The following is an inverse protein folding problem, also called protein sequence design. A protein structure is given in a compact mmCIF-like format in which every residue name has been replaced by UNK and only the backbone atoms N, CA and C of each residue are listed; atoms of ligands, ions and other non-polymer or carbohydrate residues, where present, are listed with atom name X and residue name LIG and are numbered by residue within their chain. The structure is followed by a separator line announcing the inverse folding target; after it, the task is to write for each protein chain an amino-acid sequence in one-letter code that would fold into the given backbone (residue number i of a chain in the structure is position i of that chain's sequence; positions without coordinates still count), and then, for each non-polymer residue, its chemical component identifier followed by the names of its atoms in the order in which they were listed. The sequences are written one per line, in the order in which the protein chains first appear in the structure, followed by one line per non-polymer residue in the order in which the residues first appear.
data_IF_134375054641
#
_entry.id   IF_134375054641
#
_cell.length_a   1.000
_cell.length_b   1.000
_cell.length_c   1.000
_cell.angle_alpha   90.00
_cell.angle_beta   90.00
_cell.angle_gamma   90.00
#
_symmetry.space_group_name_H-M   'P 1'
#
loop_
_entity.id
_entity.type
_entity.pdbx_description
1 polymer ?
#
# COMPACT_ATOMS: atom_id res chain seq x y z
N UNK A 1 -59.13 -5.21 -31.74
CA UNK A 1 -58.75 -7.24 -30.84
C UNK A 1 -57.09 -6.87 -30.99
N UNK A 2 -56.74 -7.29 -29.43
CA UNK A 2 -55.53 -7.28 -29.53
C UNK A 2 -54.71 -8.93 -29.57
N UNK A 3 -52.98 -8.59 -29.39
CA UNK A 3 -52.64 -9.41 -28.77
C UNK A 3 -51.01 -9.03 -29.24
N UNK A 4 -50.15 -8.22 -28.41
CA UNK A 4 -48.78 -8.35 -28.38
C UNK A 4 -48.79 -9.57 -28.06
N UNK A 5 -47.47 -10.25 -28.10
CA UNK A 5 -46.73 -11.47 -27.60
C UNK A 5 -45.06 -10.47 -28.25
N UNK A 6 -45.35 -10.22 -26.30
CA UNK A 6 -43.83 -9.92 -25.37
C UNK A 6 -43.30 -11.49 -24.97
N UNK A 7 -42.44 -11.54 -25.61
CA UNK A 7 -41.31 -12.92 -24.91
C UNK A 7 -39.98 -12.39 -24.99
N UNK A 8 -39.69 -11.88 -24.30
CA UNK A 8 -39.25 -12.87 -22.92
C UNK A 8 -37.48 -12.93 -22.87
N UNK A 9 -36.64 -11.95 -23.16
CA UNK A 9 -34.95 -11.94 -22.66
C UNK A 9 -35.64 -12.48 -21.62
N UNK A 10 -34.50 -13.90 -21.34
CA UNK A 10 -34.21 -14.31 -20.13
C UNK A 10 -32.57 -14.08 -20.08
N UNK A 11 -32.26 -12.72 -19.23
CA UNK A 11 -30.65 -12.99 -19.22
C UNK A 11 -30.68 -13.69 -18.09
N UNK A 12 -30.29 -14.57 -17.57
CA UNK A 12 -29.90 -15.46 -16.96
C UNK A 12 -28.30 -14.51 -16.76
N UNK A 13 -28.72 -13.89 -15.55
CA UNK A 13 -27.52 -13.34 -14.23
C UNK A 13 -26.90 -14.45 -13.86
N UNK A 14 -25.43 -14.74 -14.81
CA UNK A 14 -24.36 -15.75 -13.82
C UNK A 14 -24.10 -14.69 -12.61
N UNK A 15 -24.34 -14.89 -11.70
CA UNK A 15 -24.21 -15.05 -10.14
C UNK A 15 -22.92 -15.89 -9.81
N UNK A 16 -21.94 -14.94 -10.22
CA UNK A 16 -20.36 -15.55 -9.67
C UNK A 16 -20.51 -15.39 -8.82
N UNK A 17 -20.06 -16.51 -8.18
CA UNK A 17 -19.80 -16.14 -6.55
C UNK A 17 -18.70 -15.35 -6.34
N UNK A 18 -18.70 -14.12 -6.04
CA UNK A 18 -17.64 -13.46 -5.60
C UNK A 18 -17.16 -14.06 -4.61
N UNK A 19 -16.02 -15.22 -4.67
CA UNK A 19 -15.39 -15.40 -3.22
C UNK A 19 -14.85 -14.25 -3.25
N UNK A 20 -15.00 -13.29 -1.89
CA UNK A 20 -14.30 -12.34 -1.29
C UNK A 20 -13.18 -12.93 -0.76
N UNK A 21 -12.29 -12.97 -0.66
CA UNK A 21 -10.93 -12.58 0.19
C UNK A 21 -10.69 -12.17 1.05
N UNK A 22 -10.85 -13.16 2.88
CA UNK A 22 -10.85 -12.36 4.00
C UNK A 22 -10.06 -11.75 4.37
N UNK A 23 -9.90 -10.44 4.82
CA UNK A 23 -9.11 -9.16 5.22
C UNK A 23 -7.77 -9.61 5.99
N UNK A 24 -8.29 -10.74 6.99
CA UNK A 24 -6.70 -11.46 7.32
C UNK A 24 -7.06 -13.03 7.56
N UNK A 25 -5.83 -13.97 7.49
CA UNK A 25 -5.80 -15.04 7.32
C UNK A 25 -6.76 -15.91 8.33
N UNK A 26 -6.82 -15.70 9.66
CA UNK A 26 -8.06 -15.89 10.55
C UNK A 26 -9.28 -15.47 10.64
N UNK A 27 -9.93 -15.02 9.83
CA UNK A 27 -11.31 -14.10 9.27
C UNK A 27 -11.64 -13.20 10.27
N UNK A 28 -10.70 -13.16 11.13
CA UNK A 28 -11.12 -12.01 12.23
C UNK A 28 -11.16 -10.91 11.94
N UNK A 29 -12.67 -9.77 12.05
CA UNK A 29 -13.34 -8.91 12.11
C UNK A 29 -11.63 -7.79 12.33
N UNK A 30 -11.96 -6.95 11.78
CA UNK A 30 -11.22 -5.67 11.79
C UNK A 30 -12.27 -4.56 12.52
N UNK A 31 -12.00 -4.27 13.63
CA UNK A 31 -12.85 -3.17 14.03
C UNK A 31 -11.62 -1.60 13.53
N UNK A 32 -12.49 -0.86 13.29
CA UNK A 32 -12.26 0.27 12.16
C UNK A 32 -12.76 1.57 13.04
N UNK A 33 -12.27 2.55 13.30
CA UNK A 33 -13.12 3.98 14.08
C UNK A 33 -12.70 4.91 12.38
N UNK A 34 -14.01 5.57 11.78
CA UNK A 34 -14.07 6.00 10.29
C UNK A 34 -14.28 7.39 11.21
N UNK A 35 -14.29 8.47 9.93
CA UNK A 35 -14.02 9.88 10.02
C UNK A 35 -15.09 10.55 10.48
N UNK A 36 -16.45 9.53 10.40
CA UNK A 36 -17.62 10.21 11.34
C UNK A 36 -18.01 9.89 12.78
N UNK A 37 -16.56 9.51 13.38
CA UNK A 37 -16.26 8.48 14.54
C UNK A 37 -17.06 7.67 15.19
N UNK A 38 -17.48 6.69 14.13
CA UNK A 38 -18.16 5.59 14.15
C UNK A 38 -17.33 4.40 13.97
N UNK A 39 -18.09 3.05 14.89
CA UNK A 39 -17.45 1.73 14.82
C UNK A 39 -17.64 1.05 13.84
N UNK A 40 -16.96 0.36 12.82
CA UNK A 40 -17.18 -0.48 12.27
C UNK A 40 -16.56 -2.20 11.62
N UNK A 41 -16.94 -3.30 12.04
CA UNK A 41 -16.22 -4.46 11.66
C UNK A 41 -16.58 -4.57 10.20
N UNK A 42 -15.17 -5.39 9.49
CA UNK A 42 -14.93 -5.48 8.47
C UNK A 42 -14.29 -6.58 8.14
N UNK A 43 -14.55 -7.79 7.61
CA UNK A 43 -14.22 -9.19 7.73
C UNK A 43 -13.87 -9.31 6.19
N UNK A 44 -14.20 -8.45 5.22
CA UNK A 44 -13.83 -8.86 3.93
C UNK A 44 -13.52 -7.33 2.59
N UNK A 45 -12.73 -7.48 2.04
CA UNK A 45 -12.05 -6.67 1.32
C UNK A 45 -13.56 -5.84 0.58
N UNK A 46 -14.37 -6.19 0.44
CA UNK A 46 -16.00 -5.54 -0.04
C UNK A 46 -16.60 -4.99 0.44
N UNK A 47 -16.47 -5.37 2.12
CA UNK A 47 -17.48 -4.77 3.19
C UNK A 47 -16.30 -3.27 3.38
N UNK A 48 -15.40 -3.54 3.40
CA UNK A 48 -13.99 -2.18 3.33
C UNK A 48 -14.22 -1.27 2.39
N UNK A 49 -14.36 -1.60 1.03
CA UNK A 49 -14.35 -1.01 -0.12
C UNK A 49 -15.92 0.16 -0.29
N UNK A 50 -16.93 -0.47 0.39
CA UNK A 50 -18.32 -0.28 0.17
C UNK A 50 -18.65 1.00 1.50
N UNK A 51 -17.14 0.84 2.30
CA UNK A 51 -17.21 2.22 3.05
C UNK A 51 -16.55 3.40 2.46
N UNK A 52 -15.48 3.13 1.83
CA UNK A 52 -14.72 4.06 0.91
C UNK A 52 -15.74 4.47 0.25
N UNK A 53 -16.43 3.70 -0.58
CA UNK A 53 -17.02 4.27 -1.92
C UNK A 53 -18.51 4.99 -1.24
N UNK A 54 -18.68 4.85 0.18
CA UNK A 54 -19.88 5.85 0.65
C UNK A 54 -19.08 7.03 1.66
N UNK A 55 -17.75 7.23 0.95
CA UNK A 55 -16.74 8.40 1.70
C UNK A 55 -15.87 8.47 2.78
N UNK A 56 -16.35 7.34 3.34
CA UNK A 56 -15.86 6.90 4.91
C UNK A 56 -14.33 7.11 4.77
N UNK A 57 -13.18 7.38 5.77
CA UNK A 57 -11.77 7.00 5.93
C UNK A 57 -11.89 6.59 7.61
N UNK A 58 -11.16 5.51 7.56
CA UNK A 58 -10.42 5.30 8.30
C UNK A 58 -9.21 6.52 9.43
N UNK A 59 -10.08 6.07 10.56
CA UNK A 59 -8.82 7.42 11.04
C UNK A 59 -8.57 6.26 12.27
N UNK A 60 -8.72 4.93 12.69
CA UNK A 60 -8.13 4.44 13.61
C UNK A 60 -8.33 2.99 13.87
N UNK A 61 -7.44 1.81 14.90
CA UNK A 61 -7.72 0.44 14.16
C UNK A 61 -8.03 0.27 15.59
N UNK A 62 -9.24 0.27 16.18
CA UNK A 62 -9.60 -0.04 17.68
C UNK A 62 -8.93 -1.31 18.14
N UNK A 63 -9.03 -1.73 19.63
CA UNK A 63 -8.54 -3.05 20.18
C UNK A 63 -7.37 -3.79 19.04
N UNK A 64 -6.79 -3.50 18.27
CA UNK A 64 -5.79 -4.07 18.23
C UNK A 64 -4.45 -3.61 18.32
N UNK A 65 -3.54 -4.29 18.87
CA UNK A 65 -1.94 -4.39 19.54
C UNK A 65 -1.23 -3.61 18.38
N UNK A 66 -0.45 -2.64 18.49
CA UNK A 66 0.35 -2.04 17.50
C UNK A 66 1.16 -2.84 16.73
N UNK A 67 1.72 -4.12 17.13
CA UNK A 67 2.42 -4.92 16.35
C UNK A 67 1.16 -5.82 15.23
N UNK A 68 -0.12 -5.50 15.62
CA UNK A 68 -1.56 -5.88 14.22
C UNK A 68 -1.65 -4.84 13.32
N UNK A 69 -1.29 -3.59 14.20
CA UNK A 69 -2.14 -2.59 13.41
C UNK A 69 -1.71 -2.45 11.81
N UNK A 70 -0.10 -2.56 11.75
CA UNK A 70 0.65 -2.79 10.51
C UNK A 70 0.19 -3.32 9.19
N UNK A 71 -0.27 -4.65 9.91
CA UNK A 71 -0.46 -5.87 9.17
C UNK A 71 -2.15 -5.52 8.88
N UNK A 72 -3.16 -5.10 9.50
CA UNK A 72 -4.50 -4.70 9.39
C UNK A 72 -3.85 -3.34 7.79
N UNK A 73 -3.67 -2.60 8.22
CA UNK A 73 -3.24 -1.47 7.73
C UNK A 73 -2.95 -1.60 6.32
N UNK A 74 -2.09 -2.82 6.17
CA UNK A 74 -1.23 -3.55 4.94
C UNK A 74 -2.36 -4.23 4.21
N UNK A 75 -3.29 -4.93 4.80
CA UNK A 75 -4.40 -5.52 4.03
C UNK A 75 -5.32 -4.67 3.40
N UNK A 76 -5.55 -3.69 4.38
CA UNK A 76 -6.65 -2.81 4.07
C UNK A 76 -6.04 -1.69 2.69
N UNK A 77 -4.56 -1.52 2.57
CA UNK A 77 -3.87 -1.04 1.65
C UNK A 77 -3.80 -2.14 0.55
N UNK A 78 -4.04 -3.58 0.79
CA UNK A 78 -3.83 -4.11 -0.72
C UNK A 78 -5.26 -4.42 -1.09
N UNK A 79 -6.31 -4.65 -0.27
CA UNK A 79 -7.76 -4.26 -0.80
C UNK A 79 -8.32 -3.05 -1.78
N UNK A 80 -7.51 -1.87 -1.29
CA UNK A 80 -7.43 -0.75 -2.27
C UNK A 80 -6.76 -0.84 -3.48
N UNK A 81 -5.47 -1.33 -3.27
CA UNK A 81 -5.11 -1.94 -4.67
C UNK A 81 -5.60 -2.29 -5.27
N UNK A 82 -5.98 -3.15 -5.28
CA UNK A 82 -7.06 -4.29 -5.54
C UNK A 82 -8.29 -3.75 -6.34
N UNK A 83 -8.83 -3.22 -5.77
CA UNK A 83 -10.08 -2.31 -6.35
C UNK A 83 -9.47 -0.94 -7.38
N UNK A 84 -8.20 0.12 -7.06
CA UNK A 84 -7.95 0.67 -7.65
C UNK A 84 -8.07 0.37 -9.03
N UNK A 85 -6.93 -1.38 -8.99
CA UNK A 85 -6.40 -1.52 -10.09
C UNK A 85 -7.86 -1.90 -11.42
N UNK A 86 -8.96 -2.78 -10.80
CA UNK A 86 -10.12 -2.86 -11.08
C UNK A 86 -10.67 -1.84 -11.94
N UNK A 87 -10.79 -0.76 -11.10
CA UNK A 87 -11.77 0.34 -11.31
C UNK A 87 -11.25 1.28 -12.26
N UNK A 88 -9.52 1.14 -12.89
CA UNK A 88 -9.27 1.38 -13.67
C UNK A 88 -8.69 0.62 -14.67
N UNK A 89 -9.40 -0.37 -14.31
CA UNK A 89 -8.79 -1.21 -16.05
C UNK A 89 -7.60 -1.76 -16.42
N UNK A 90 -6.75 -2.31 -14.91
CA UNK A 90 -5.40 -2.37 -14.61
C UNK A 90 -5.07 -3.93 -14.62
N UNK A 91 -4.39 -4.45 -15.50
CA UNK A 91 -4.23 -6.03 -15.31
C UNK A 91 -2.47 -6.04 -14.72
N UNK A 92 -3.00 -7.09 -13.37
CA UNK A 92 -1.75 -7.18 -12.35
C UNK A 92 -0.58 -8.39 -13.25
N UNK A 93 0.45 -7.80 -13.58
CA UNK A 93 1.94 -8.31 -13.96
C UNK A 93 2.42 -9.40 -12.79
N UNK A 94 2.14 -10.68 -13.04
CA UNK A 94 2.62 -11.89 -12.34
C UNK A 94 3.46 -13.09 -12.88
N UNK A 95 4.51 -13.16 -12.63
CA UNK A 95 5.63 -12.23 -11.74
C UNK A 95 6.21 -10.86 -12.19
N UNK A 96 6.33 -9.86 -11.48
CA UNK A 96 6.78 -8.90 -12.43
C UNK A 96 8.02 -8.70 -12.82
N UNK A 97 7.96 -8.39 -13.83
CA UNK A 97 9.08 -8.74 -14.83
C UNK A 97 10.37 -7.79 -14.50
N UNK A 98 9.93 -6.43 -13.95
CA UNK A 98 11.12 -5.35 -13.58
C UNK A 98 10.70 -4.82 -11.99
N UNK A 99 10.64 -5.44 -11.22
CA UNK A 99 10.89 -4.52 -10.01
C UNK A 99 12.35 -4.87 -9.40
N UNK A 100 11.99 -3.00 -9.13
CA UNK A 100 13.09 -2.52 -8.74
C UNK A 100 13.97 -3.17 -7.70
N UNK A 101 15.10 -3.03 -7.23
CA UNK A 101 15.68 -3.71 -6.33
C UNK A 101 15.34 -3.15 -4.96
N UNK A 102 16.00 -3.58 -4.22
CA UNK A 102 16.25 -2.63 -2.20
C UNK A 102 17.12 -1.64 -2.76
N UNK A 103 18.20 -1.78 -3.56
CA UNK A 103 19.52 -0.54 -3.09
C UNK A 103 18.97 0.18 -4.46
N UNK A 104 17.82 0.04 -5.33
CA UNK A 104 18.03 0.78 -6.44
C UNK A 104 16.43 2.22 -5.52
N UNK A 105 15.66 1.31 -4.79
CA UNK A 105 14.93 1.84 -3.93
C UNK A 105 15.61 2.85 -3.02
N UNK A 106 16.82 2.37 -2.20
CA UNK A 106 17.67 3.14 -1.34
C UNK A 106 18.29 4.18 -1.75
N UNK A 107 18.72 3.86 -3.29
CA UNK A 107 19.60 5.04 -3.69
C UNK A 107 18.84 6.57 -4.98
N UNK A 108 17.37 6.06 -5.05
CA UNK A 108 16.88 6.89 -6.00
C UNK A 108 15.34 7.56 -5.30
N UNK A 109 14.58 6.67 -3.74
CA UNK A 109 13.58 7.13 -3.22
C UNK A 109 14.22 8.17 -2.45
N UNK A 110 13.43 9.52 -2.43
CA UNK A 110 13.71 10.42 -2.02
C UNK A 110 13.74 10.33 -0.18
N UNK A 111 14.11 11.07 0.45
CA UNK A 111 15.32 11.02 2.15
C UNK A 111 13.82 11.28 2.59
N UNK A 112 12.40 11.49 2.21
CA UNK A 112 10.92 11.60 2.65
C UNK A 112 10.29 10.34 3.28
N UNK A 113 10.81 9.94 2.54
CA UNK A 113 10.78 8.13 2.60
C UNK A 113 11.42 7.39 3.58
N UNK A 114 12.73 8.42 4.00
CA UNK A 114 13.49 7.61 5.02
C UNK A 114 12.82 7.50 6.48
N UNK A 115 13.57 6.26 7.41
CA UNK A 115 12.76 6.04 8.98
C UNK A 115 12.99 7.80 9.52
N UNK A 116 11.82 7.90 10.25
CA UNK A 116 12.14 8.86 10.88
C UNK A 116 10.86 8.48 12.01
N UNK A 117 11.01 8.26 13.52
CA UNK A 117 11.17 7.91 14.65
C UNK A 117 10.47 8.85 15.36
N UNK A 118 10.15 10.64 15.13
CA UNK A 118 9.56 11.43 15.62
C UNK A 118 9.53 12.48 14.67
N UNK A 119 8.25 13.60 14.92
CA UNK A 119 8.03 14.70 13.97
C UNK A 119 8.99 15.40 14.17
N UNK A 120 10.18 15.35 14.99
CA UNK A 120 11.60 16.39 14.80
C UNK A 120 12.54 15.84 14.04
N UNK A 121 12.53 14.67 13.52
CA UNK A 121 13.09 14.07 12.23
C UNK A 121 12.65 14.11 11.39
N UNK A 122 10.90 14.02 11.21
CA UNK A 122 10.42 14.52 10.38
C UNK A 122 10.76 15.82 9.37
N UNK A 123 10.61 16.69 10.67
CA UNK A 123 10.82 18.04 10.24
C UNK A 123 12.28 18.18 9.91
N UNK A 124 13.60 17.46 10.51
CA UNK A 124 15.05 17.50 10.05
C UNK A 124 14.84 17.28 8.43
N UNK A 125 14.32 15.68 8.13
CA UNK A 125 14.78 15.31 6.93
C UNK A 125 13.95 16.68 5.83
N UNK A 126 12.93 17.15 5.91
CA UNK A 126 12.21 18.07 5.24
C UNK A 126 13.00 18.72 5.30
N UNK A 127 13.36 19.68 5.51
CA UNK A 127 14.58 20.69 5.74
C UNK A 127 16.07 20.51 5.48
N UNK A 128 16.53 19.68 6.27
CA UNK A 128 18.01 19.22 5.46
C UNK A 128 18.42 18.46 4.69
N UNK A 129 17.59 17.73 4.07
CA UNK A 129 17.57 16.51 2.98
C UNK A 129 16.58 17.05 1.75
N UNK A 130 15.30 18.03 1.79
CA UNK A 130 14.91 18.30 0.43
C UNK A 130 15.86 17.93 -0.74
N UNK A 131 15.20 17.04 -1.99
CA UNK A 131 15.58 16.86 -2.88
C UNK A 131 16.82 15.83 -3.00
N UNK A 132 17.17 15.10 -1.58
CA UNK A 132 18.10 13.85 -1.68
C UNK A 132 17.34 12.60 -1.57
N UNK A 133 18.23 11.57 -1.72
CA UNK A 133 17.83 10.24 -1.51
C UNK A 133 18.04 9.82 -0.04
N UNK A 134 17.63 8.34 0.11
CA UNK A 134 17.42 7.71 1.56
C UNK A 134 19.21 7.51 1.98
N UNK A 135 19.64 7.12 0.72
CA UNK A 135 21.26 6.74 0.20
C UNK A 135 22.03 8.10 0.81
N UNK A 136 21.52 8.91 0.85
CA UNK A 136 22.74 10.31 0.60
C UNK A 136 22.11 11.08 2.17
N UNK A 137 21.11 10.76 2.97
CA UNK A 137 20.56 10.77 4.14
C UNK A 137 21.47 10.06 4.99
N UNK A 138 21.67 8.61 4.55
CA UNK A 138 22.68 7.54 5.44
C UNK A 138 23.33 6.98 4.95
N UNK A 139 24.48 7.33 4.16
CA UNK A 139 25.20 6.94 3.31
C UNK A 139 25.90 5.64 3.69
N UNK A 140 25.73 4.97 4.87
CA UNK A 140 26.63 3.89 5.42
C UNK A 140 25.60 2.46 5.49
N UNK A 141 24.31 3.05 4.80
CA UNK A 141 23.54 1.53 4.54
C UNK A 141 24.57 0.44 3.75
N UNK A 142 24.06 -0.42 4.01
CA UNK A 142 25.15 -1.91 3.48
C UNK A 142 23.67 -2.91 3.27
N UNK A 143 24.03 -3.60 2.02
CA UNK A 143 22.91 -4.81 2.05
C UNK A 143 23.94 -5.71 3.52
N UNK A 144 22.63 -6.90 4.14
CA UNK A 144 23.00 -7.68 4.76
C UNK A 144 22.89 -8.68 3.85
N UNK A 145 22.70 -10.18 4.55
CA UNK A 145 22.67 -11.57 4.41
C UNK A 145 21.06 -11.81 3.95
N UNK A 146 19.80 -10.85 4.63
CA UNK A 146 18.83 -11.55 4.56
C UNK A 146 17.62 -10.66 3.49
N UNK A 147 18.59 -9.83 2.71
CA UNK A 147 17.75 -8.70 1.59
C UNK A 147 17.76 -7.61 2.23
N UNK A 148 18.41 -7.35 3.24
CA UNK A 148 18.00 -6.25 3.80
C UNK A 148 19.18 -5.15 3.88
N UNK A 149 18.67 -3.73 4.02
CA UNK A 149 19.98 -2.65 3.57
C UNK A 149 19.77 -2.19 5.25
N UNK A 150 20.81 -1.95 5.72
CA UNK A 150 20.88 -1.51 7.31
C UNK A 150 22.13 -0.59 7.44
N UNK A 151 21.98 0.47 8.19
CA UNK A 151 22.94 1.53 8.52
C UNK A 151 23.28 1.06 10.14
N UNK A 152 24.77 0.96 10.28
CA UNK A 152 25.39 0.49 11.76
C UNK A 152 25.23 2.24 12.71
N UNK A 153 25.00 2.95 11.95
CA UNK A 153 25.06 4.47 12.40
C UNK A 153 23.90 4.98 13.01
N UNK A 154 22.45 5.03 12.42
CA UNK A 154 21.53 4.77 12.53
C UNK A 154 21.16 4.04 13.36
N UNK A 155 21.71 2.56 13.38
CA UNK A 155 21.07 1.42 13.32
C UNK A 155 19.44 1.04 13.32
N UNK A 156 19.46 1.15 11.68
CA UNK A 156 18.15 1.25 11.27
C UNK A 156 18.25 0.18 10.14
N UNK A 157 17.20 -0.01 9.50
CA UNK A 157 17.15 -0.65 8.10
C UNK A 157 15.90 -0.72 7.36
N UNK A 158 15.75 -1.01 6.05
CA UNK A 158 15.11 -1.41 4.50
C UNK A 158 14.88 -2.17 4.31
N UNK A 159 13.87 -2.81 3.72
CA UNK A 159 13.35 -4.03 2.75
C UNK A 159 12.41 -4.18 2.20
N UNK A 160 12.01 -4.39 1.27
CA UNK A 160 11.17 -4.56 0.57
C UNK A 160 9.93 -5.18 0.97
N UNK A 161 8.75 -5.24 1.38
CA UNK A 161 7.73 -5.96 1.96
C UNK A 161 7.20 -6.27 1.49
N UNK A 162 6.35 -6.13 0.19
CA UNK A 162 5.73 -6.47 -1.42
C UNK A 162 6.53 -5.49 -2.18
N UNK A 163 5.45 -6.22 -3.44
CA UNK A 163 5.56 -5.59 -4.68
C UNK A 163 4.84 -5.82 -5.42
N UNK A 164 3.34 -4.73 -6.15
CA UNK A 164 2.87 -5.23 -7.32
C UNK A 164 3.02 -4.53 -8.24
N UNK A 165 2.78 -4.73 -9.51
CA UNK A 165 3.04 -3.88 -10.67
C UNK A 165 2.13 -4.14 -11.47
N UNK A 166 1.47 -3.41 -11.90
CA UNK A 166 0.44 -3.39 -13.08
C UNK A 166 0.51 -2.81 -14.59
N UNK A 167 -0.11 -2.82 -15.46
CA UNK A 167 -0.04 -2.88 -16.67
C UNK A 167 -1.90 -2.16 -17.13
N UNK A 168 -1.47 -1.07 -17.46
CA UNK A 168 -2.84 -0.14 -18.33
C UNK A 168 -2.93 -0.88 -20.14
N UNK A 169 -4.15 -0.69 -20.61
CA UNK A 169 -4.30 -0.66 -21.38
C UNK A 169 -3.91 -0.44 -22.75
N UNK A 170 -2.70 0.68 -22.20
CA UNK A 170 -2.08 1.34 -23.35
C UNK A 170 -0.48 0.51 -22.87
N UNK A 171 -0.55 -0.15 -22.19
CA UNK A 171 1.12 -0.70 -21.98
C UNK A 171 1.96 -0.28 -20.88
N UNK A 172 1.48 1.18 -20.62
CA UNK A 172 1.98 2.11 -19.47
C UNK A 172 1.90 0.87 -18.38
N UNK A 173 3.21 1.03 -17.39
CA UNK A 173 3.50 0.04 -16.44
C UNK A 173 3.41 0.99 -15.25
N UNK A 174 2.31 0.50 -13.66
CA UNK A 174 2.27 1.26 -12.71
C UNK A 174 3.11 0.55 -11.26
N UNK A 175 4.20 0.57 -10.63
CA UNK A 175 4.48 -0.05 -9.79
C UNK A 175 4.28 0.58 -7.82
N UNK A 176 3.99 -0.46 -7.34
CA UNK A 176 3.71 0.00 -5.74
C UNK A 176 4.63 -0.73 -5.79
N UNK A 177 5.41 -0.19 -4.60
CA UNK A 177 6.00 -1.10 -4.32
C UNK A 177 5.91 -0.69 -2.23
N UNK A 178 5.71 -1.53 -1.48
CA UNK A 178 5.69 -1.40 0.18
C UNK A 178 7.30 -1.49 0.38
N UNK A 179 7.49 -0.64 1.49
CA UNK A 179 9.00 -0.57 2.18
C UNK A 179 8.95 -0.51 3.42
N UNK A 180 9.30 -1.86 4.07
CA UNK A 180 9.36 -1.51 5.49
C UNK A 180 10.88 -0.84 6.05
N UNK A 181 10.51 -0.13 7.07
CA UNK A 181 11.18 0.71 7.67
C UNK A 181 11.77 -0.04 9.54
N UNK A 182 12.70 0.14 9.76
CA UNK A 182 12.92 -0.57 11.05
C UNK A 182 14.28 -0.95 12.05
N UNK A 183 13.84 -0.42 13.18
CA UNK A 183 15.43 -0.19 14.37
C UNK A 183 15.74 -1.46 14.23
N UNK A 184 17.61 -1.86 14.05
CA UNK A 184 17.99 -2.47 14.49
C UNK A 184 18.16 -3.22 15.66
N UNK A 185 17.90 -2.36 17.11
CA UNK A 185 17.85 -1.93 18.35
C UNK A 185 16.51 -1.77 18.94
N UNK A 186 15.70 -3.07 19.41
CA UNK A 186 14.09 -2.65 19.48
C UNK A 186 13.43 -3.47 18.75
N UNK A 187 11.95 -2.64 18.45
CA UNK A 187 10.79 -3.37 17.90
C UNK A 187 10.01 -2.38 17.34
N UNK A 188 10.47 -1.61 16.90
CA UNK A 188 9.95 -0.34 16.25
C UNK A 188 9.97 -0.77 14.54
N UNK A 189 8.85 -0.71 13.77
CA UNK A 189 8.89 -1.15 12.13
C UNK A 189 7.76 -0.22 11.90
N UNK A 190 7.92 0.06 10.40
CA UNK A 190 6.82 0.60 9.86
C UNK A 190 6.62 -0.36 8.50
N UNK A 191 5.69 -0.09 7.88
CA UNK A 191 5.52 -0.59 6.29
C UNK A 191 5.05 0.52 5.60
N UNK A 192 5.39 1.47 4.65
CA UNK A 192 4.86 2.36 3.59
C UNK A 192 4.77 2.07 2.15
N UNK A 193 3.71 1.81 1.81
CA UNK A 193 3.26 1.78 0.08
C UNK A 193 3.72 3.08 -0.65
N UNK A 194 4.34 2.98 -1.91
CA UNK A 194 4.21 3.48 -2.59
C UNK A 194 3.97 4.16 -4.38
N UNK A 195 3.44 4.61 -4.44
CA UNK A 195 3.33 4.53 -6.10
C UNK A 195 4.79 5.22 -6.54
N UNK A 196 5.47 4.35 -8.05
CA UNK A 196 6.45 5.32 -8.15
C UNK A 196 6.08 5.76 -9.57
N UNK A 197 5.83 6.94 -9.75
CA UNK A 197 5.31 8.40 -10.70
C UNK A 197 6.32 8.55 -11.72
N UNK A 198 7.15 8.36 -11.38
CA UNK A 198 8.44 8.77 -12.61
C UNK A 198 9.95 8.44 -11.73
N UNK A 199 10.29 7.51 -12.80
CA UNK A 199 11.97 6.97 -12.55
C UNK A 199 12.75 7.48 -13.40
N UNK A 200 12.30 9.06 -13.95
CA UNK A 200 13.36 9.97 -14.79
C UNK A 200 14.77 10.40 -14.53
N UNK A 201 14.31 11.06 -13.13
CA UNK A 201 15.14 11.78 -12.43
C UNK A 201 16.08 11.38 -11.06
N UNK A 202 17.39 11.33 -11.30
CA UNK A 202 18.12 10.50 -10.29
C UNK A 202 17.24 10.72 -8.13
N UNK A 203 16.24 11.51 -8.41
CA UNK A 203 15.13 11.48 -7.06
C UNK A 203 13.98 10.90 -7.92
N UNK A 204 13.46 9.99 -7.69
CA UNK A 204 12.31 9.46 -7.90
C UNK A 204 10.59 10.23 -7.68
N UNK A 205 10.03 10.42 -7.97
CA UNK A 205 8.89 11.08 -7.85
C UNK A 205 8.16 9.89 -7.43
N UNK A 206 7.35 10.00 -6.39
CA UNK A 206 6.81 9.15 -5.70
C UNK A 206 5.47 9.51 -4.77
N UNK A 207 4.40 8.77 -4.30
CA UNK A 207 3.13 8.90 -3.73
C UNK A 207 3.24 7.95 -2.94
N UNK A 208 2.85 8.10 -1.38
CA UNK A 208 2.28 7.23 -0.72
C UNK A 208 0.46 6.86 -0.79
N UNK A 209 0.70 5.88 -0.99
CA UNK A 209 -0.29 5.15 -0.82
C UNK A 209 -1.12 4.38 0.73
N UNK A 210 -2.31 4.59 0.79
CA UNK A 210 -2.50 3.95 1.99
C UNK A 210 -4.10 3.46 1.98
N UNK A 211 -4.94 2.86 2.87
CA UNK A 211 -6.09 2.69 2.75
C UNK A 211 -6.92 3.60 2.70
N UNK A 212 -6.53 5.12 2.67
CA UNK A 212 -7.78 6.43 2.56
C UNK A 212 -7.02 7.16 1.23
N UNK A 213 -6.45 6.36 0.47
CA UNK A 213 -5.97 6.80 -0.61
C UNK A 213 -7.34 6.88 -1.65
N UNK A 214 -7.59 7.93 -2.49
CA UNK A 214 -9.01 8.22 -3.44
C UNK A 214 -8.89 6.67 -4.15
N UNK A 215 -10.74 6.30 -3.98
CA UNK A 215 -10.59 5.50 -5.07
C UNK A 215 -11.64 5.96 -6.12
#
# INVERSE_FOLDING_TARGET
MNNKIIVGVLLACVSGSVFSEPLQEDSQPISLKLSDNSLKEVNTCEDFIALRRAGKTVTDLPNLPDRFTDMARGSLTNCYLTTYAKDHGLTEIKPASQAPTLKEIVDHFPASAAIAISNEEVAKVKSLYQNKTIRQKEPDLKPDNNGRMVSTKSADGYLISNHRTFKDKDGKIIDFITLGKFVTQGTWGESTTYEILSKSNPVWKIQEINENSPL
#
